data_IF_416970690068
#
_entry.id   IF_416970690068
#
_cell.length_a   1.000
_cell.length_b   1.000
_cell.length_c   1.000
_cell.angle_alpha   90.00
_cell.angle_beta   90.00
_cell.angle_gamma   90.00
#
_symmetry.space_group_name_H-M   'P 1'
#
loop_
_entity.id
_entity.type
_entity.pdbx_description
1 polymer ?
#
# COMPACT_ATOMS: atom_id res chain seq x y z
N UNK A 1 -16.95 -0.48 -28.87
CA UNK A 1 -15.87 -1.35 -28.16
C UNK A 1 -14.36 -0.50 -27.45
N UNK A 2 -14.56 -0.07 -26.04
CA UNK A 2 -14.03 0.46 -25.69
C UNK A 2 -12.25 -0.11 -25.92
N UNK A 3 -11.33 0.70 -26.25
CA UNK A 3 -9.88 0.32 -26.19
C UNK A 3 -9.56 0.06 -24.47
N UNK A 4 -8.57 -1.00 -24.13
CA UNK A 4 -8.09 -0.90 -22.63
C UNK A 4 -7.58 0.23 -23.06
N UNK A 5 -7.83 1.27 -21.74
CA UNK A 5 -6.82 2.45 -21.30
C UNK A 5 -5.71 2.28 -20.70
N UNK A 6 -4.35 2.55 -21.36
CA UNK A 6 -3.30 2.54 -20.87
C UNK A 6 -3.69 3.38 -19.11
N UNK A 7 -3.05 2.80 -18.27
CA UNK A 7 -3.54 3.46 -16.73
C UNK A 7 -2.15 4.32 -16.79
N UNK A 8 -2.64 5.49 -16.56
CA UNK A 8 -1.60 7.06 -16.36
C UNK A 8 -1.27 7.03 -14.97
N UNK A 9 0.02 7.35 -14.77
CA UNK A 9 1.03 7.53 -13.16
C UNK A 9 0.17 8.68 -12.75
N UNK A 10 -0.32 8.95 -11.47
CA UNK A 10 -0.68 9.94 -10.96
C UNK A 10 0.28 10.53 -10.31
N UNK A 11 1.15 11.24 -11.39
CA UNK A 11 2.38 12.31 -11.21
C UNK A 11 1.76 13.40 -9.80
N UNK A 12 2.85 13.44 -8.83
CA UNK A 12 2.95 14.05 -7.83
C UNK A 12 1.53 14.08 -6.71
N UNK A 13 0.29 12.76 -6.98
CA UNK A 13 -0.65 13.06 -6.28
C UNK A 13 0.23 11.85 -5.43
N UNK A 14 0.02 12.29 -4.44
CA UNK A 14 0.08 10.86 -2.55
C UNK A 14 -0.96 9.81 -2.83
N UNK A 15 -1.12 8.55 -3.16
CA UNK A 15 -1.91 7.53 -3.45
C UNK A 15 -2.01 6.68 -2.75
N UNK A 16 -2.91 6.61 -1.73
CA UNK A 16 -3.33 5.48 -0.98
C UNK A 16 -3.83 4.23 -1.78
N UNK A 17 -3.39 2.56 -1.75
CA UNK A 17 -3.56 1.76 -2.12
C UNK A 17 -3.38 0.78 -0.95
N UNK A 18 -4.46 -0.52 -1.68
CA UNK A 18 -4.35 -1.53 -0.85
C UNK A 18 -3.77 -2.87 -1.36
N UNK A 19 -3.08 -3.83 -0.61
CA UNK A 19 -2.71 -5.22 -1.11
C UNK A 19 -3.51 -6.34 0.48
N UNK A 20 -3.19 -7.32 -0.19
CA UNK A 20 -2.74 -9.02 0.87
C UNK A 20 -1.57 -8.79 0.65
N UNK A 21 -1.10 -9.58 1.64
CA UNK A 21 -0.05 -10.36 1.51
C UNK A 21 -0.41 -12.08 1.44
N UNK A 22 0.81 -12.67 1.39
CA UNK A 22 0.45 -14.37 0.73
C UNK A 22 -0.48 -14.81 2.05
N UNK A 23 -0.55 -14.57 3.50
CA UNK A 23 -1.15 -14.77 4.77
C UNK A 23 -2.67 -14.46 4.42
N UNK A 24 -2.68 -13.49 4.26
CA UNK A 24 -4.18 -12.56 3.96
C UNK A 24 -3.98 -11.49 4.63
N UNK A 25 -2.49 -10.92 5.10
CA UNK A 25 -3.02 -9.67 6.36
C UNK A 25 -3.05 -8.59 4.89
N UNK A 26 -4.02 -7.32 5.24
CA UNK A 26 -4.01 -6.07 4.38
C UNK A 26 -2.38 -4.86 4.71
N UNK A 27 -2.08 -4.65 3.62
CA UNK A 27 -1.48 -3.52 3.41
C UNK A 27 -1.94 -2.57 2.94
N UNK A 28 -2.23 -1.29 3.53
CA UNK A 28 -2.17 0.25 2.86
C UNK A 28 -1.05 0.85 3.16
N UNK A 29 -0.33 1.39 1.70
CA UNK A 29 0.29 1.75 0.79
C UNK A 29 0.25 3.41 0.51
N UNK A 30 1.33 4.10 0.62
CA UNK A 30 1.31 5.58 0.46
C UNK A 30 2.24 5.82 -0.43
N UNK A 31 1.56 6.37 -1.94
CA UNK A 31 2.61 6.23 -2.71
C UNK A 31 4.08 7.88 -2.61
N UNK A 32 3.36 8.74 -1.59
CA UNK A 32 4.12 9.79 -1.58
C UNK A 32 4.57 10.54 -2.87
N UNK A 33 3.97 10.18 -4.05
CA UNK A 33 3.71 10.72 -5.20
C UNK A 33 4.80 9.83 -6.11
N UNK A 34 5.40 9.42 -5.62
CA UNK A 34 6.31 9.04 -6.44
C UNK A 34 6.95 6.94 -6.32
N UNK A 35 6.12 6.63 -5.21
CA UNK A 35 6.29 5.05 -5.39
C UNK A 35 5.96 4.58 -6.24
N UNK A 36 6.46 3.19 -6.35
CA UNK A 36 5.54 2.35 -7.43
C UNK A 36 3.99 1.93 -7.03
N UNK A 37 3.48 2.26 -7.83
CA UNK A 37 1.79 1.52 -7.76
C UNK A 37 1.24 0.14 -8.57
N UNK A 38 1.15 -1.00 -8.03
CA UNK A 38 0.41 -1.55 -9.00
C UNK A 38 -0.68 -1.39 -10.09
N UNK A 39 -0.26 -1.92 -11.05
CA UNK A 39 -1.26 -1.75 -12.41
C UNK A 39 -2.35 -2.42 -12.35
N UNK A 40 -2.73 -3.43 -11.28
CA UNK A 40 -4.43 -3.90 -11.34
C UNK A 40 -5.30 -2.53 -10.54
N UNK A 41 -4.41 -1.89 -9.80
CA UNK A 41 -5.12 -0.94 -8.83
C UNK A 41 -5.09 0.05 -9.72
N UNK A 42 -4.21 0.72 -10.94
CA UNK A 42 -4.36 1.40 -11.06
C UNK A 42 -5.84 1.28 -12.20
N UNK A 43 -5.93 0.39 -13.06
CA UNK A 43 -7.46 -0.15 -13.75
C UNK A 43 -8.52 0.12 -12.84
N UNK A 44 -8.68 0.24 -11.71
CA UNK A 44 -9.70 0.18 -10.81
C UNK A 44 -10.26 1.22 -11.32
N UNK A 45 -11.31 0.98 -11.47
CA UNK A 45 -12.12 2.70 -11.16
C UNK A 45 -12.34 3.13 -10.59
N UNK A 46 -12.35 4.78 -10.35
CA UNK A 46 -12.36 5.43 -9.14
C UNK A 46 -13.56 5.03 -8.20
N UNK A 47 -14.73 4.49 -8.60
CA UNK A 47 -16.06 3.81 -8.25
C UNK A 47 -15.28 2.84 -6.91
N UNK A 48 -14.60 1.74 -7.60
CA UNK A 48 -14.18 1.10 -7.14
C UNK A 48 -12.75 1.21 -6.50
N UNK A 49 -12.38 1.91 -6.22
CA UNK A 49 -10.78 2.39 -5.25
C UNK A 49 -12.03 3.17 -3.87
N UNK A 50 -12.67 4.00 -4.09
CA UNK A 50 -13.59 4.71 -3.91
C UNK A 50 -13.96 3.46 -2.14
N UNK A 51 -14.95 2.67 -3.18
CA UNK A 51 -15.24 0.87 -2.24
C UNK A 51 -14.46 0.54 -1.54
N UNK A 52 -13.30 0.50 -2.10
CA UNK A 52 -12.15 -0.64 -0.80
C UNK A 52 -11.67 0.69 -0.01
N UNK A 53 -11.37 1.96 -0.37
CA UNK A 53 -11.15 3.02 1.01
C UNK A 53 -12.29 2.92 2.24
N UNK A 54 -13.96 2.73 1.26
CA UNK A 54 -14.75 2.64 2.54
C UNK A 54 -14.55 1.67 3.40
N UNK A 55 -14.50 0.40 2.45
CA UNK A 55 -14.46 -1.08 3.24
C UNK A 55 -13.21 -0.66 4.43
N UNK A 56 -11.98 -0.38 3.81
CA UNK A 56 -11.44 -0.29 4.72
C UNK A 56 -11.44 0.40 5.95
N UNK A 57 -11.42 1.22 5.71
CA UNK A 57 -11.90 2.73 6.88
C UNK A 57 -12.93 2.42 7.58
N UNK A 58 -14.13 1.73 7.05
CA UNK A 58 -14.95 0.89 8.02
C UNK A 58 -14.37 -0.53 8.81
N UNK A 59 -13.18 -1.03 8.97
CA UNK A 59 -12.92 -2.12 9.69
C UNK A 59 -12.71 -1.56 11.41
N UNK A 60 -13.14 -2.34 12.13
CA UNK A 60 -13.52 -2.45 13.29
C UNK A 60 -12.24 -1.88 14.11
N UNK A 61 -11.92 -1.48 14.69
CA UNK A 61 -10.61 -0.67 15.54
C UNK A 61 -10.19 -1.84 16.73
N UNK A 62 -9.82 -2.51 16.10
CA UNK A 62 -9.07 -4.23 17.44
C UNK A 62 -8.50 -4.02 18.48
N UNK A 63 -7.49 -2.91 18.39
CA UNK A 63 -6.15 -2.57 18.80
C UNK A 63 -6.10 -1.24 19.34
N UNK A 64 -5.52 -1.52 20.59
CA UNK A 64 -5.26 -0.03 21.72
C UNK A 64 -3.76 0.69 20.99
N UNK A 65 -3.52 1.84 20.87
CA UNK A 65 -2.33 2.49 20.75
C UNK A 65 -1.45 2.03 21.06
N UNK A 66 -1.53 1.34 22.65
CA UNK A 66 -0.39 0.63 22.96
C UNK A 66 0.20 -0.44 22.72
N UNK A 67 -0.90 -1.24 21.92
CA UNK A 67 -0.10 -2.26 21.23
C UNK A 67 0.00 -2.51 19.84
N UNK A 68 0.24 -0.97 19.16
CA UNK A 68 0.95 -1.14 18.02
C UNK A 68 2.19 -1.10 18.28
N UNK A 69 3.10 -1.51 16.96
CA UNK A 69 4.49 -1.49 16.51
C UNK A 69 4.39 0.10 15.72
N UNK A 70 4.68 0.88 15.98
CA UNK A 70 5.15 1.94 15.37
C UNK A 70 7.26 2.30 14.94
N UNK A 71 7.66 1.89 13.83
CA UNK A 71 8.90 1.61 13.68
C UNK A 71 9.79 2.97 13.83
N UNK A 72 9.58 4.03 13.50
CA UNK A 72 9.57 5.90 13.78
C UNK A 72 8.19 6.35 14.25
N UNK A 73 8.98 7.63 15.11
CA UNK A 73 7.98 8.14 16.15
C UNK A 73 8.59 9.69 14.65
N UNK A 74 9.16 9.61 13.58
CA UNK A 74 8.99 10.91 12.29
C UNK A 74 7.69 10.73 11.71
N UNK A 75 6.78 9.13 11.81
CA UNK A 75 6.49 8.92 10.87
C UNK A 75 4.65 9.04 11.49
N UNK A 76 4.97 9.31 12.72
CA UNK A 76 3.46 9.62 13.20
C UNK A 76 2.72 10.42 12.48
N UNK A 77 1.95 9.64 11.49
CA UNK A 77 0.37 10.05 10.34
C UNK A 77 -0.78 9.60 11.93
N UNK A 78 -2.01 10.53 11.97
CA UNK A 78 -2.46 9.90 12.74
C UNK A 78 -3.68 8.90 11.97
N UNK A 79 -3.13 9.23 10.30
CA UNK A 79 -4.33 7.53 9.32
C UNK A 79 -3.28 6.34 9.71
N UNK A 80 -1.91 6.31 9.84
CA UNK A 80 -1.62 5.34 10.02
C UNK A 80 -1.45 3.91 10.99
N UNK A 81 -1.61 5.24 12.08
CA UNK A 81 -2.05 4.74 13.80
C UNK A 81 -3.89 4.03 13.08
N UNK A 82 -4.54 4.62 12.90
CA UNK A 82 -6.16 4.34 12.31
C UNK A 82 -6.00 2.94 12.04
N UNK A 83 -5.08 3.04 10.82
CA UNK A 83 -5.47 1.68 9.88
C UNK A 83 -4.47 0.24 10.81
N UNK A 84 -3.36 0.35 11.44
CA UNK A 84 -3.00 -0.49 12.17
C UNK A 84 -3.61 -0.64 13.54
N UNK A 85 -4.77 -0.17 14.04
CA UNK A 85 -5.82 -0.31 15.24
C UNK A 85 -6.71 -1.30 14.58
N UNK A 86 -7.03 -0.73 12.98
CA UNK A 86 -7.85 -1.95 12.39
C UNK A 86 -7.57 -2.84 11.90
N UNK A 87 -5.93 -3.72 12.30
CA UNK A 87 -5.72 -4.60 11.81
C UNK A 87 -4.87 -4.76 10.63
N UNK A 88 -4.69 -3.11 10.05
CA UNK A 88 -4.18 -3.33 8.92
C UNK A 88 -2.64 -2.76 8.81
N UNK A 89 -1.47 -3.15 8.63
CA UNK A 89 -0.40 -2.51 8.03
C UNK A 89 -0.14 -1.28 7.14
N UNK A 90 0.22 -0.18 7.79
CA UNK A 90 0.49 0.81 6.66
C UNK A 90 2.16 1.01 6.64
N UNK A 91 2.19 1.31 5.36
CA UNK A 91 3.58 1.31 4.80
C UNK A 91 3.71 2.74 3.86
N UNK A 92 4.42 3.48 3.99
CA UNK A 92 5.32 4.39 3.04
C UNK A 92 6.36 4.72 2.30
N UNK A 93 6.00 5.39 1.21
CA UNK A 93 6.95 5.49 0.27
C UNK A 93 8.19 6.26 0.82
N UNK A 94 9.63 5.80 1.33
CA UNK A 94 10.50 6.70 1.56
C UNK A 94 11.28 7.14 0.57
N UNK A 95 10.80 8.44 -0.21
CA UNK A 95 11.86 9.22 -1.53
C UNK A 95 12.80 9.91 -0.65
N UNK A 96 14.34 9.36 -0.53
CA UNK A 96 15.37 9.13 0.56
C UNK A 96 15.15 11.35 0.43
N UNK A 97 14.74 11.96 1.76
CA UNK A 97 15.06 13.18 1.91
C UNK A 97 15.95 13.42 3.11
N UNK A 98 16.69 12.29 3.43
CA UNK A 98 17.51 11.91 4.10
C UNK A 98 19.46 12.08 3.69
N UNK A 99 19.89 12.98 4.11
CA UNK A 99 21.42 13.66 3.41
C UNK A 99 22.44 12.66 3.43
N UNK A 100 21.68 11.20 4.66
CA UNK A 100 23.06 11.01 5.41
C UNK A 100 22.71 9.70 5.14
N UNK A 101 21.97 8.52 4.39
CA UNK A 101 21.44 7.49 4.22
C UNK A 101 21.12 7.19 2.84
N UNK A 102 21.52 6.46 2.24
CA UNK A 102 21.03 5.85 0.89
C UNK A 102 19.62 5.45 0.74
N UNK A 103 19.18 6.68 -0.09
CA UNK A 103 17.95 6.12 -0.88
C UNK A 103 17.41 4.91 -0.48
N UNK A 104 16.80 4.34 0.32
CA UNK A 104 15.84 2.85 -0.05
C UNK A 104 14.99 3.00 -1.10
N UNK A 105 14.90 2.71 -2.42
CA UNK A 105 13.47 2.93 -2.97
C UNK A 105 12.56 1.64 -2.72
N UNK A 106 12.31 1.52 -1.37
CA UNK A 106 11.03 0.21 -0.79
C UNK A 106 10.35 1.25 -0.28
N UNK A 107 8.81 0.48 -0.16
CA UNK A 107 8.03 0.83 0.91
C UNK A 107 8.24 0.54 2.32
N UNK A 108 8.55 1.33 2.98
CA UNK A 108 8.86 1.41 4.73
C UNK A 108 7.92 1.14 5.79
N UNK A 109 7.92 0.11 6.09
CA UNK A 109 6.75 -0.01 7.01
C UNK A 109 6.75 0.97 8.29
N UNK A 110 5.64 2.19 8.39
CA UNK A 110 4.95 3.35 9.03
C UNK A 110 4.45 2.88 10.63
N UNK A 111 3.05 1.98 10.47
CA UNK A 111 2.83 1.09 11.47
C UNK A 111 2.12 0.03 10.83
N UNK A 112 2.49 -0.86 12.17
CA UNK A 112 1.67 -2.62 11.87
C UNK A 112 0.58 -2.69 13.63
N UNK A 113 -0.18 -3.23 13.25
CA UNK A 113 -1.02 -4.14 13.86
C UNK A 113 -0.13 -5.18 14.73
N UNK A 114 -0.25 -5.52 16.55
CA UNK A 114 0.23 -6.22 17.05
C UNK A 114 0.95 -7.81 16.63
N UNK A 115 1.70 -7.87 16.34
CA UNK A 115 2.83 -9.80 15.89
C UNK A 115 1.57 -10.54 15.62
N UNK A 116 0.67 -10.65 16.50
CA UNK A 116 -0.38 -11.66 16.82
C UNK A 116 -1.83 -11.65 15.80
N UNK A 117 -1.96 -10.73 15.94
CA UNK A 117 -3.24 -9.80 14.66
C UNK A 117 -3.10 -10.48 13.59
N UNK A 118 -4.35 -11.20 13.16
CA UNK A 118 -4.69 -12.05 12.42
C UNK A 118 -6.09 -11.46 11.60
N UNK A 119 -6.53 -10.87 10.90
CA UNK A 119 -7.83 -10.87 10.10
C UNK A 119 -8.12 -12.50 10.10
N UNK A 120 -8.80 -12.80 11.04
CA UNK A 120 -9.67 -13.31 10.66
C UNK A 120 -10.30 -14.32 9.40
N UNK A 121 -10.85 -13.03 8.49
CA UNK A 121 -10.95 -13.10 7.11
C UNK A 121 -10.68 -11.16 7.04
N UNK A 122 -10.69 -10.66 5.90
CA UNK A 122 -11.10 -9.68 5.58
C UNK A 122 -12.18 -9.92 4.85
N UNK A 123 -13.53 -8.98 5.43
CA UNK A 123 -14.66 -8.93 5.17
C UNK A 123 -14.98 -9.86 3.53
N UNK A 124 -16.22 -10.56 3.70
CA UNK A 124 -16.45 -11.07 1.84
C UNK A 124 -16.92 -10.55 0.58
N UNK A 125 -16.87 -9.05 1.17
CA UNK A 125 -16.94 -7.62 0.66
C UNK A 125 -15.48 -7.31 -0.29
N UNK A 126 -14.60 -7.54 0.17
CA UNK A 126 -13.28 -7.49 -0.41
C UNK A 126 -12.74 -8.43 -1.75
N UNK A 127 -13.51 -8.61 -2.47
CA UNK A 127 -13.57 -8.95 -4.08
C UNK A 127 -12.18 -8.78 -4.75
N UNK A 128 -11.92 -7.42 -4.12
CA UNK A 128 -10.24 -7.00 -4.75
C UNK A 128 -8.68 -8.03 -3.71
N UNK A 129 -9.19 -9.13 -2.78
CA UNK A 129 -8.03 -9.65 -2.89
C UNK A 129 -7.75 -10.38 -3.58
N UNK A 130 -8.24 -11.30 -4.90
CA UNK A 130 -7.70 -11.73 -5.70
C UNK A 130 -7.28 -10.58 -6.95
N UNK A 131 -7.27 -9.21 -6.83
CA UNK A 131 -6.80 -8.75 -7.31
C UNK A 131 -5.22 -7.80 -7.51
N UNK A 132 -5.20 -7.86 -6.05
CA UNK A 132 -3.98 -7.57 -5.46
C UNK A 132 -3.67 -8.14 -4.31
N UNK A 133 -3.51 -9.18 -4.56
CA UNK A 133 -2.07 -10.45 -4.03
C UNK A 133 -0.70 -9.77 -3.88
N UNK A 134 0.42 -9.74 -3.44
CA UNK A 134 1.61 -9.15 -2.87
C UNK A 134 2.10 -10.67 -3.58
N UNK A 135 2.44 -11.73 -3.97
CA UNK A 135 2.86 -12.95 -4.44
C UNK A 135 4.66 -12.95 -4.03
N UNK A 136 4.41 -13.83 -3.18
CA UNK A 136 6.07 -14.16 -2.27
C UNK A 136 5.81 -12.96 -1.21
N UNK A 137 5.23 -11.95 -0.70
CA UNK A 137 5.73 -11.23 0.22
C UNK A 137 4.51 -11.35 1.79
N UNK A 138 5.22 -11.10 2.77
CA UNK A 138 4.22 -11.30 3.95
C UNK A 138 4.93 -10.20 4.46
N UNK A 139 3.56 -9.26 5.11
CA UNK A 139 3.56 -8.16 5.87
C UNK A 139 4.25 -8.35 7.77
N UNK A 140 5.26 -8.17 8.10
CA UNK A 140 5.74 -8.15 9.96
C UNK A 140 6.47 -6.85 10.24
N UNK A 141 6.22 -6.51 11.53
CA UNK A 141 6.85 -5.71 12.20
C UNK A 141 8.38 -5.60 12.10
N UNK A 142 9.02 -7.19 11.60
CA UNK A 142 10.27 -7.03 11.73
C UNK A 142 10.53 -7.08 10.35
N UNK A 143 9.67 -7.13 8.81
CA UNK A 143 9.54 -6.92 7.80
C UNK A 143 9.56 -5.71 7.32
N UNK A 144 10.28 -4.74 7.55
CA UNK A 144 10.12 -2.93 7.55
C UNK A 144 10.43 -2.41 6.39
N UNK A 145 10.73 -3.32 5.05
CA UNK A 145 10.54 -2.69 3.59
C UNK A 145 9.90 -3.79 2.94
N UNK A 146 9.28 -3.11 1.92
CA UNK A 146 8.42 -4.26 0.41
C UNK A 146 8.59 -3.28 -0.51
N UNK A 147 9.26 -4.41 -1.07
CA UNK A 147 9.76 -4.29 -2.92
C UNK A 147 8.61 -4.81 -3.22
N UNK A 148 7.27 -3.88 -3.86
CA UNK A 148 6.46 -4.10 -4.25
C UNK A 148 6.48 -4.08 -6.08
N UNK A 149 7.74 -4.10 -6.85
CA UNK A 149 7.70 -4.42 -8.17
C UNK A 149 8.56 -5.42 -8.43
N UNK A 150 9.30 -6.15 -7.46
CA UNK A 150 9.71 -7.40 -6.85
C UNK A 150 8.17 -8.73 -7.19
N UNK A 151 7.20 -8.14 -6.71
CA UNK A 151 6.05 -8.78 -5.87
C UNK A 151 4.83 -8.69 -7.18
N UNK A 152 4.74 -7.53 -7.81
CA UNK A 152 3.71 -7.26 -8.94
C UNK A 152 4.01 -6.53 -10.54
N UNK A 153 3.34 -6.48 -11.42
CA UNK A 153 3.29 -5.56 -12.24
C UNK A 153 3.38 -3.69 -11.77
N UNK A 154 3.69 -2.89 -11.57
CA UNK A 154 4.13 -1.61 -11.27
C UNK A 154 4.06 -0.52 -12.08
N UNK A 155 3.19 0.42 -12.49
CA UNK A 155 3.71 1.63 -12.80
C UNK A 155 4.81 2.80 -12.28
N UNK A 156 5.94 3.14 -12.51
CA UNK A 156 6.49 3.77 -12.18
C UNK A 156 6.20 5.53 -12.63
N UNK A 157 6.74 6.47 -11.84
CA UNK A 157 6.43 8.21 -12.32
C UNK A 157 8.11 7.78 -13.50
N UNK A 158 7.23 8.70 -14.60
CA UNK A 158 7.87 8.84 -15.91
C UNK A 158 7.90 7.45 -16.63
N UNK A 159 7.67 6.41 -16.46
CA UNK A 159 7.77 5.23 -17.41
C UNK A 159 6.52 5.35 -18.21
N UNK A 160 5.32 6.40 -18.41
CA UNK A 160 4.33 6.30 -18.91
C UNK A 160 4.26 7.10 -20.22
N UNK A 161 5.23 7.78 -20.88
CA UNK A 161 5.45 7.84 -22.34
C UNK A 161 5.43 7.16 -23.59
N UNK A 162 4.79 6.42 -24.47
CA UNK A 162 5.75 6.22 -25.70
C UNK A 162 6.35 7.09 -26.44
N UNK A 163 7.70 6.38 -25.90
CA UNK A 163 8.81 7.39 -26.89
C UNK A 163 8.49 7.60 -28.29
N UNK A 164 7.70 8.58 -28.50
CA UNK A 164 7.67 9.30 -30.19
C UNK A 164 8.91 9.29 -31.18
N UNK A 165 8.72 8.10 -32.20
CA UNK A 165 9.84 8.02 -32.87
C UNK A 165 10.01 9.01 -34.21
N UNK A 166 11.59 9.93 -33.32
CA UNK A 166 12.08 10.57 -34.18
C UNK A 166 12.12 10.90 -35.76
#
# INVERSE_FOLDING_TARGET
MSHPTVPVYPYADDVTWYAFDVDGAIGAFTSNGYGPIPVPWLRLSEAQKDAVHEIVSRLPLRFREDELVIPSAQNSGRDWEDFARQGVFAFDWTFGHSATVQPVELYELAASPPPWAKLESPPERCRWRELLTLKGVRFSAEGRHVDVEAAVDCLLPGRGSPSSPT
#
